data_IF_827233809367
#
_entry.id   IF_827233809367
#
_cell.length_a   1.000
_cell.length_b   1.000
_cell.length_c   1.000
_cell.angle_alpha   90.00
_cell.angle_beta   90.00
_cell.angle_gamma   90.00
#
_symmetry.space_group_name_H-M   'P 1'
#
loop_
_entity.id
_entity.type
_entity.pdbx_description
1 polymer ?
#
# COMPACT_ATOMS: atom_id res chain seq x y z
N UNK A 1 -34.45 16.66 -12.07
CA UNK A 1 -33.44 16.50 -12.49
C UNK A 1 -32.36 16.93 -11.33
N UNK A 2 -31.65 16.30 -11.15
CA UNK A 2 -30.58 16.71 -10.20
C UNK A 2 -29.32 16.77 -10.61
N UNK A 3 -28.80 18.12 -11.03
CA UNK A 3 -27.50 19.00 -11.46
C UNK A 3 -26.68 17.75 -11.27
N UNK A 4 -25.34 17.14 -11.69
CA UNK A 4 -23.94 16.72 -11.09
C UNK A 4 -23.88 18.06 -10.64
N UNK A 5 -22.83 17.36 -9.62
CA UNK A 5 -21.91 18.32 -8.95
C UNK A 5 -20.53 18.62 -9.87
N UNK A 6 -20.52 20.66 -9.16
CA UNK A 6 -19.68 20.70 -10.65
C UNK A 6 -17.76 20.03 -10.09
N UNK A 7 -17.07 20.13 -11.18
CA UNK A 7 -15.42 19.66 -10.79
C UNK A 7 -14.74 19.40 -9.33
N UNK A 8 -14.93 21.63 -8.96
CA UNK A 8 -14.36 21.59 -8.21
C UNK A 8 -14.97 21.37 -7.16
N UNK A 9 -16.75 21.29 -6.26
CA UNK A 9 -16.87 20.85 -5.72
C UNK A 9 -16.22 19.11 -5.34
N UNK A 10 -16.29 18.20 -6.46
CA UNK A 10 -16.00 16.91 -6.09
C UNK A 10 -14.29 16.92 -5.75
N UNK A 11 -13.86 17.84 -6.15
CA UNK A 11 -11.96 18.30 -5.74
C UNK A 11 -12.46 18.33 -4.28
N UNK A 12 -13.15 19.54 -3.87
CA UNK A 12 -12.89 19.76 -2.15
C UNK A 12 -13.69 18.37 -1.50
N UNK A 13 -14.39 18.05 -1.82
CA UNK A 13 -15.10 16.93 -1.00
C UNK A 13 -14.21 15.80 -1.05
N UNK A 14 -13.37 15.27 -2.19
CA UNK A 14 -12.55 14.27 -2.30
C UNK A 14 -11.71 14.61 -1.22
N UNK A 15 -10.74 15.97 -1.24
CA UNK A 15 -9.85 16.53 -0.41
C UNK A 15 -10.22 16.62 1.43
N UNK A 16 -11.53 16.62 1.34
CA UNK A 16 -11.85 16.78 2.95
C UNK A 16 -12.11 15.29 3.28
N UNK A 17 -12.37 14.23 2.66
CA UNK A 17 -12.65 12.78 2.79
C UNK A 17 -10.96 12.13 2.93
N UNK A 18 -10.57 12.68 2.11
CA UNK A 18 -9.11 11.73 2.46
C UNK A 18 -7.84 12.64 3.59
N UNK A 19 -8.53 13.92 4.12
CA UNK A 19 -7.58 14.46 5.20
C UNK A 19 -8.49 13.90 6.64
N UNK A 20 -9.73 14.00 6.76
CA UNK A 20 -10.78 12.91 7.59
C UNK A 20 -9.68 11.84 7.19
N UNK A 21 -9.86 10.65 6.46
CA UNK A 21 -9.47 9.57 6.50
C UNK A 21 -7.98 9.20 7.16
N UNK A 22 -7.04 10.34 6.83
CA UNK A 22 -5.78 10.31 7.44
C UNK A 22 -5.53 10.50 8.65
N UNK A 23 -6.65 11.81 9.52
CA UNK A 23 -6.84 11.89 10.26
C UNK A 23 -7.89 10.52 11.71
N UNK A 24 -8.55 10.05 11.31
CA UNK A 24 -9.11 8.57 11.38
C UNK A 24 -7.80 7.52 11.39
N UNK A 25 -6.85 7.16 10.84
CA UNK A 25 -5.54 6.19 10.61
C UNK A 25 -4.34 6.91 11.32
N UNK A 26 -4.52 7.79 11.77
CA UNK A 26 -3.37 8.66 12.83
C UNK A 26 -3.38 7.72 14.00
N UNK A 27 -2.13 7.98 14.76
CA UNK A 27 -1.93 6.97 15.74
C UNK A 27 -2.61 5.60 16.31
N UNK A 28 -3.08 5.71 15.10
CA UNK A 28 -3.84 3.61 15.26
C UNK A 28 -2.77 2.75 14.94
N UNK A 29 -1.36 2.96 15.23
CA UNK A 29 -0.32 2.09 14.57
C UNK A 29 -0.45 1.25 13.42
N UNK A 30 -0.88 1.27 12.29
CA UNK A 30 -1.69 0.66 11.14
C UNK A 30 -2.71 -0.07 11.40
N UNK A 31 -3.47 0.66 12.34
CA UNK A 31 -4.87 0.18 12.12
C UNK A 31 -4.65 -0.77 13.56
N UNK A 32 -3.91 -1.30 14.49
CA UNK A 32 -3.70 -2.27 15.14
C UNK A 32 -4.47 -1.45 16.80
N UNK A 33 -4.44 -0.95 16.78
CA UNK A 33 -5.01 0.06 18.01
C UNK A 33 -6.17 0.55 17.51
N UNK A 34 -6.86 0.88 16.55
CA UNK A 34 -8.45 1.63 15.94
C UNK A 34 -9.38 0.15 16.87
N UNK A 35 -9.94 1.16 17.81
CA UNK A 35 -11.10 0.57 18.40
C UNK A 35 -12.65 0.41 17.14
N UNK A 36 -13.40 0.14 17.78
CA UNK A 36 -14.55 -0.42 16.84
C UNK A 36 -15.27 1.09 16.11
N UNK A 37 -15.09 1.81 17.45
CA UNK A 37 -15.71 2.93 16.21
C UNK A 37 -14.68 3.88 15.03
N UNK A 38 -13.70 4.14 15.33
CA UNK A 38 -12.21 3.94 14.86
C UNK A 38 -12.49 3.31 13.46
N UNK A 39 -12.72 2.33 13.46
CA UNK A 39 -12.72 0.95 12.39
C UNK A 39 -14.23 1.35 11.52
N UNK A 40 -15.30 2.03 11.56
CA UNK A 40 -16.21 2.20 11.44
C UNK A 40 -16.52 2.60 10.79
N UNK A 41 -15.82 4.20 11.21
CA UNK A 41 -15.50 5.26 10.88
C UNK A 41 -14.80 5.69 9.42
N UNK A 42 -13.52 5.06 9.72
CA UNK A 42 -12.68 4.57 8.54
C UNK A 42 -13.27 3.94 7.48
N UNK A 43 -13.87 2.56 7.80
CA UNK A 43 -14.89 2.21 6.84
C UNK A 43 -16.23 2.61 6.23
N UNK A 44 -16.71 3.81 6.77
CA UNK A 44 -17.49 4.81 6.38
C UNK A 44 -16.86 5.65 5.08
N UNK A 45 -15.75 5.74 5.85
CA UNK A 45 -15.05 7.43 4.83
C UNK A 45 -14.45 6.74 3.69
N UNK A 46 -14.10 5.42 3.40
CA UNK A 46 -13.48 4.32 2.37
C UNK A 46 -14.97 4.16 1.04
N UNK A 47 -15.98 3.99 1.57
CA UNK A 47 -16.92 3.70 0.98
C UNK A 47 -17.59 5.08 0.66
N UNK A 48 -17.10 6.06 0.95
CA UNK A 48 -17.28 7.54 0.27
C UNK A 48 -16.27 7.92 -0.70
N UNK A 49 -14.96 7.31 -0.80
CA UNK A 49 -14.28 8.10 -1.46
C UNK A 49 -14.41 6.60 -2.60
N UNK A 50 -14.58 5.86 -2.55
CA UNK A 50 -14.59 4.39 -3.50
C UNK A 50 -16.30 5.14 -4.67
N UNK A 51 -16.91 5.78 -4.05
CA UNK A 51 -17.86 6.18 -4.81
C UNK A 51 -17.20 7.76 -5.76
N UNK A 52 -16.68 7.95 -4.98
CA UNK A 52 -15.59 9.07 -6.17
C UNK A 52 -14.40 8.67 -6.94
N UNK A 53 -13.81 7.71 -7.29
CA UNK A 53 -13.13 7.26 -8.06
C UNK A 53 -13.10 7.87 -9.09
N UNK A 54 -12.03 8.55 -9.48
CA UNK A 54 -12.49 9.27 -11.07
C UNK A 54 -12.48 8.00 -12.41
N UNK A 55 -13.51 8.34 -12.56
CA UNK A 55 -13.89 7.47 -14.19
C UNK A 55 -13.08 7.77 -14.86
N UNK A 56 -12.01 8.27 -15.12
CA UNK A 56 -10.99 8.67 -16.27
C UNK A 56 -9.51 7.56 -15.83
N UNK A 57 -9.82 7.43 -14.36
CA UNK A 57 -8.62 6.51 -14.56
C UNK A 57 -8.86 4.58 -13.74
N UNK A 58 -8.26 4.00 -14.61
CA UNK A 58 -8.69 2.60 -14.33
C UNK A 58 -7.66 2.56 -13.23
N UNK A 59 -8.30 1.74 -12.13
CA UNK A 59 -7.35 1.67 -10.57
C UNK A 59 -5.86 0.41 -10.85
N UNK A 60 -6.22 -0.38 -11.94
CA UNK A 60 -5.34 -1.49 -12.19
C UNK A 60 -4.12 -0.70 -13.12
N UNK A 61 -4.21 0.32 -14.02
CA UNK A 61 -3.45 0.79 -15.21
C UNK A 61 -2.62 2.14 -14.53
N UNK A 62 -2.70 2.98 -13.48
CA UNK A 62 -1.82 3.87 -12.36
C UNK A 62 -0.34 3.41 -12.49
N UNK A 63 0.03 4.60 -13.48
CA UNK A 63 1.83 4.26 -13.21
C UNK A 63 2.08 4.25 -12.29
N UNK A 64 2.80 2.78 -11.06
CA UNK A 64 3.54 2.86 -10.05
C UNK A 64 5.21 2.71 -10.79
N UNK A 65 5.40 3.17 -11.09
CA UNK A 65 6.95 2.83 -11.46
C UNK A 65 7.98 3.63 -10.90
N UNK A 66 8.57 2.89 -9.29
CA UNK A 66 9.89 3.97 -8.81
C UNK A 66 8.56 4.91 -7.61
N UNK A 67 7.89 4.27 -7.31
CA UNK A 67 6.78 5.01 -6.36
C UNK A 67 7.01 3.98 -5.26
N UNK A 68 6.75 4.85 -3.95
CA UNK A 68 6.87 4.48 -2.58
C UNK A 68 5.65 4.94 -1.73
N UNK A 69 5.05 3.31 -1.22
CA UNK A 69 3.78 3.97 -0.67
C UNK A 69 3.92 3.49 0.96
N UNK A 70 3.59 4.10 2.16
CA UNK A 70 3.72 3.59 3.09
C UNK A 70 2.34 3.48 3.84
N UNK A 71 2.45 2.13 4.56
CA UNK A 71 1.05 1.84 5.45
C UNK A 71 0.40 2.53 6.16
N UNK A 72 -0.38 3.26 5.86
CA UNK A 72 -1.59 4.06 7.12
C UNK A 72 -2.70 3.81 7.70
N UNK A 73 -3.10 2.33 7.32
CA UNK A 73 -3.89 1.65 8.17
C UNK A 73 -4.20 0.01 7.14
N UNK A 74 -4.32 -1.30 7.97
CA UNK A 74 -4.75 -2.37 7.91
C UNK A 74 -5.69 -2.47 8.78
N UNK A 75 -6.77 -3.65 8.36
CA UNK A 75 -7.44 -4.38 8.84
C UNK A 75 -7.24 -5.46 9.94
N UNK A 76 -6.49 -6.14 9.31
CA UNK A 76 -5.35 -7.52 10.01
C UNK A 76 -4.65 -6.72 11.23
N UNK A 77 -4.50 -7.71 12.05
CA UNK A 77 -3.49 -7.80 13.25
C UNK A 77 -2.57 -8.24 13.10
N UNK A 78 -1.98 -9.12 11.66
CA UNK A 78 -0.93 -9.81 11.42
C UNK A 78 0.38 -9.24 10.72
N UNK A 79 0.79 -9.94 10.35
CA UNK A 79 2.47 -9.46 9.67
C UNK A 79 2.32 -7.99 8.42
N UNK A 80 0.94 -8.57 7.94
CA UNK A 80 0.57 -7.28 6.77
C UNK A 80 0.40 -5.58 7.60
N UNK A 81 -0.01 -5.94 9.05
CA UNK A 81 -0.13 -4.76 9.74
C UNK A 81 1.30 -3.69 10.39
N UNK A 82 2.55 -4.86 10.01
CA UNK A 82 4.06 -4.62 10.19
C UNK A 82 4.31 -5.24 11.54
N UNK A 83 3.36 -5.93 12.27
CA UNK A 83 3.39 -6.50 13.61
C UNK A 83 4.57 -7.38 13.69
N UNK A 84 5.44 -7.39 14.49
CA UNK A 84 6.85 -8.45 14.86
C UNK A 84 6.86 -8.48 16.40
N UNK A 85 6.06 -9.88 16.66
CA UNK A 85 5.78 -10.37 18.12
C UNK A 85 5.08 -8.79 19.07
N UNK A 86 5.43 -7.94 20.46
CA UNK A 86 4.91 -6.80 20.65
C UNK A 86 5.00 -5.83 19.89
N UNK A 87 5.62 -5.54 18.71
CA UNK A 87 6.15 -4.31 18.20
C UNK A 87 5.58 -4.33 16.94
N UNK A 88 4.98 -3.10 16.25
CA UNK A 88 5.10 -2.74 14.92
C UNK A 88 5.77 -1.55 14.27
N UNK A 89 6.49 -2.12 13.08
CA UNK A 89 7.11 -1.29 12.00
C UNK A 89 6.72 -0.59 11.36
N UNK A 90 7.36 0.04 10.44
CA UNK A 90 6.74 0.74 9.29
C UNK A 90 7.03 -0.27 8.30
N UNK A 91 5.89 0.39 7.77
CA UNK A 91 5.16 -1.05 5.95
C UNK A 91 5.46 -0.19 4.93
N UNK A 92 5.89 -0.62 3.99
CA UNK A 92 5.98 0.63 2.92
C UNK A 92 6.01 -0.56 1.37
N UNK A 93 5.28 -0.12 0.57
CA UNK A 93 5.09 -0.55 -0.49
C UNK A 93 6.37 0.41 -1.68
N UNK A 94 7.44 -0.60 -2.41
CA UNK A 94 8.35 0.02 -3.11
C UNK A 94 7.99 -0.63 -4.26
N UNK A 95 7.73 -0.45 -5.49
CA UNK A 95 7.66 -0.11 -7.20
C UNK A 95 8.75 0.21 -7.62
N UNK A 96 9.53 -1.01 -8.42
CA UNK A 96 10.58 -1.71 -9.08
C UNK A 96 10.30 -0.46 -10.15
N UNK A 97 11.35 -0.32 -10.94
CA UNK A 97 11.37 0.30 -12.29
C UNK A 97 10.16 -0.09 -13.15
N UNK A 98 9.80 -1.09 -13.47
CA UNK A 98 8.61 -1.51 -14.08
C UNK A 98 7.54 -1.53 -13.41
N UNK A 99 6.07 -2.09 -13.97
CA UNK A 99 5.06 -1.87 -13.48
C UNK A 99 4.29 -3.16 -12.94
N UNK A 100 5.54 -4.33 -12.55
CA UNK A 100 5.02 -5.41 -12.58
C UNK A 100 5.66 -5.73 -11.42
N UNK A 101 6.62 -5.76 -10.85
CA UNK A 101 7.67 -6.06 -9.39
C UNK A 101 7.25 -4.97 -8.43
N UNK A 102 7.04 -5.70 -7.46
CA UNK A 102 6.97 -4.35 -6.14
C UNK A 102 7.68 -5.62 -4.78
N UNK A 103 7.55 -4.92 -3.88
CA UNK A 103 8.31 -5.22 -2.45
C UNK A 103 7.68 -4.96 -1.15
N UNK A 104 7.12 -5.32 -0.66
CA UNK A 104 6.42 -5.47 0.65
C UNK A 104 7.50 -5.27 1.56
N UNK A 105 7.77 -3.74 2.57
CA UNK A 105 8.62 -4.10 3.72
C UNK A 105 8.38 -3.99 4.75
N UNK A 106 8.79 -4.72 5.62
CA UNK A 106 8.41 -4.08 7.29
C UNK A 106 9.60 -3.90 7.80
N UNK A 107 10.04 -2.53 8.16
CA UNK A 107 10.97 -2.64 9.15
C UNK A 107 10.85 -1.94 10.85
N UNK A 108 11.89 -2.24 11.14
CA UNK A 108 11.83 -2.16 12.76
C UNK A 108 12.78 -1.98 13.17
N UNK A 109 13.52 -0.88 13.60
CA UNK A 109 14.61 -0.32 14.06
C UNK A 109 15.63 -0.67 12.98
N UNK A 110 16.72 -1.72 13.39
CA UNK A 110 17.54 -2.54 12.15
C UNK A 110 17.28 -3.38 11.43
N UNK A 111 16.36 -4.30 12.16
CA UNK A 111 15.37 -5.34 11.38
C UNK A 111 14.55 -4.59 10.01
N UNK A 112 14.15 -5.49 8.72
CA UNK A 112 13.87 -5.52 7.71
C UNK A 112 13.32 -6.64 7.38
N UNK A 113 12.43 -6.83 7.01
CA UNK A 113 11.72 -7.73 5.97
C UNK A 113 11.54 -7.53 4.92
N UNK A 114 11.71 -8.03 3.77
CA UNK A 114 11.37 -7.39 2.56
C UNK A 114 10.31 -8.55 2.18
N UNK A 115 9.43 -8.67 1.33
CA UNK A 115 8.60 -9.35 0.82
C UNK A 115 8.72 -9.30 -1.28
N UNK A 116 8.97 -9.88 -1.80
CA UNK A 116 9.67 -9.39 -3.45
C UNK A 116 7.87 -9.81 -3.73
N UNK A 117 7.77 -9.00 -4.83
CA UNK A 117 6.03 -9.85 -4.97
C UNK A 117 5.86 -9.24 -6.37
N UNK A 118 5.35 -10.31 -7.76
CA UNK A 118 5.37 -9.73 -8.84
C UNK A 118 3.32 -9.68 -8.69
N UNK A 119 3.08 -8.30 -9.63
CA UNK A 119 2.02 -8.31 -10.18
C UNK A 119 0.93 -8.57 -11.38
N UNK A 120 -0.13 -9.15 -11.61
CA UNK A 120 -1.07 -9.30 -12.97
C UNK A 120 -2.04 -8.75 -12.89
N UNK A 121 -2.32 -7.50 -13.75
CA UNK A 121 -4.19 -7.16 -13.72
C UNK A 121 -4.87 -7.97 -14.55
N UNK A 122 -5.77 -8.65 -13.74
CA UNK A 122 -6.77 -9.21 -13.96
C UNK A 122 -8.12 -8.53 -14.51
N UNK A 123 -8.55 -7.37 -14.28
CA UNK A 123 -9.40 -5.90 -14.54
C UNK A 123 -9.17 -5.19 -14.12
N UNK A 124 -10.46 -4.47 -14.39
CA UNK A 124 -9.71 -2.90 -14.02
C UNK A 124 -9.56 -2.04 -12.31
N UNK A 125 -10.50 -3.52 -11.42
CA UNK A 125 -10.17 -3.13 -10.04
C UNK A 125 -9.62 -4.38 -9.54
N UNK A 126 -8.85 -5.53 -10.30
CA UNK A 126 -8.43 -6.61 -9.48
C UNK A 126 -6.99 -6.76 -10.24
N UNK A 127 -6.25 -7.43 -9.29
CA UNK A 127 -4.75 -7.99 -10.01
C UNK A 127 -4.58 -8.83 -9.33
N UNK A 128 -3.81 -10.19 -9.67
CA UNK A 128 -3.18 -11.08 -9.11
C UNK A 128 -1.81 -10.54 -8.33
N UNK A 129 -1.62 -10.93 -7.30
CA UNK A 129 -0.29 -10.72 -6.97
C UNK A 129 0.13 -12.29 -6.32
N UNK A 130 1.17 -12.48 -6.83
CA UNK A 130 2.26 -13.76 -6.46
C UNK A 130 3.54 -13.12 -5.43
N UNK A 131 3.74 -13.17 -4.89
CA UNK A 131 4.71 -13.76 -3.88
C UNK A 131 6.23 -14.44 -4.07
N UNK A 132 7.09 -13.74 -4.26
CA UNK A 132 8.31 -15.14 -4.81
C UNK A 132 9.74 -15.33 -4.11
N UNK A 133 9.65 -13.73 -3.17
CA UNK A 133 11.01 -14.15 -2.17
C UNK A 133 10.31 -13.89 -0.90
N UNK A 134 10.87 -14.13 -0.05
CA UNK A 134 11.57 -13.48 1.39
C UNK A 134 12.83 -12.85 2.12
N UNK A 135 13.09 -12.00 2.36
CA UNK A 135 14.50 -11.47 2.88
C UNK A 135 14.70 -11.08 3.70
N UNK A 136 14.58 -11.20 5.22
CA UNK A 136 15.26 -10.75 6.31
C UNK A 136 16.34 -10.38 6.78
N UNK A 137 16.82 -9.30 6.94
CA UNK A 137 18.14 -8.65 7.10
C UNK A 137 18.07 -7.71 8.61
N UNK A 138 19.39 -7.83 9.13
CA UNK A 138 19.43 -7.11 10.44
C UNK A 138 20.84 -6.06 10.64
N UNK A 139 20.57 -5.05 10.48
CA UNK A 139 22.33 -4.03 10.50
C UNK A 139 22.96 -4.29 8.84
N UNK A 140 21.91 -4.52 8.36
CA UNK A 140 22.53 -4.91 6.67
C UNK A 140 23.00 -6.11 6.31
N UNK A 141 22.76 -7.03 7.27
CA UNK A 141 23.23 -8.36 7.42
C UNK A 141 21.91 -9.43 6.91
N UNK A 142 22.15 -9.94 5.66
CA UNK A 142 21.11 -10.80 5.36
C UNK A 142 21.30 -12.21 6.61
N UNK A 143 19.51 -12.31 7.43
CA UNK A 143 19.34 -13.50 8.10
C UNK A 143 18.97 -14.25 7.61
N UNK A 144 17.77 -14.31 6.52
CA UNK A 144 16.87 -15.03 6.22
C UNK A 144 16.82 -14.71 4.05
N UNK A 145 17.12 -15.11 3.30
CA UNK A 145 16.30 -15.84 2.24
C UNK A 145 15.85 -17.04 1.49
N UNK A 146 14.58 -16.90 1.39
CA UNK A 146 13.94 -18.46 0.95
C UNK A 146 13.09 -17.50 -0.25
N UNK A 147 12.34 -18.73 -0.99
CA UNK A 147 11.47 -18.32 -1.39
C UNK A 147 9.68 -18.53 -1.04
N UNK A 148 8.92 -17.45 -1.68
CA UNK A 148 7.58 -17.44 -0.79
C UNK A 148 6.64 -18.09 -2.27
N UNK A 149 5.70 -19.13 -2.32
CA UNK A 149 4.69 -19.45 -3.03
C UNK A 149 3.14 -18.59 -2.69
N UNK A 150 3.24 -17.84 -2.04
CA UNK A 150 1.67 -17.38 -1.82
C UNK A 150 1.70 -16.63 -2.80
N UNK A 151 0.38 -16.22 -2.84
CA UNK A 151 -0.13 -15.34 -3.90
C UNK A 151 -1.65 -15.08 -3.32
N UNK A 152 -2.54 -14.17 -3.89
CA UNK A 152 -3.71 -13.76 -4.26
C UNK A 152 -4.51 -12.82 -5.08
N UNK A 153 -5.53 -12.87 -4.64
CA UNK A 153 -6.07 -11.43 -5.30
C UNK A 153 -6.55 -10.28 -4.88
N UNK A 154 -6.11 -9.32 -5.31
CA UNK A 154 -6.51 -7.97 -4.61
C UNK A 154 -7.38 -6.80 -5.36
N UNK A 155 -7.82 -6.26 -4.50
CA UNK A 155 -9.60 -5.74 -5.36
C UNK A 155 -8.90 -3.80 -4.86
N UNK A 156 -8.67 -3.59 -5.73
CA UNK A 156 -8.67 -1.80 -5.97
C UNK A 156 -9.86 -1.19 -5.59
N UNK A 157 -9.76 -0.45 -4.56
CA UNK A 157 -11.42 0.31 -4.08
C UNK A 157 -11.52 1.63 -4.58
N UNK A 158 -10.11 2.37 -4.52
CA UNK A 158 -9.89 3.51 -4.62
C UNK A 158 -8.20 4.10 -4.79
N UNK A 159 -8.04 4.54 -5.68
CA UNK A 159 -6.54 4.96 -6.40
C UNK A 159 -6.59 6.04 -7.36
N UNK A 160 -5.30 6.86 -6.44
CA UNK A 160 -5.60 8.50 -7.35
C UNK A 160 -3.97 8.60 -7.10
N UNK A 161 -2.89 9.60 -7.31
CA UNK A 161 -1.58 10.00 -7.30
C UNK A 161 -1.07 9.55 -5.58
N UNK A 162 -1.76 10.12 -4.71
CA UNK A 162 -1.45 9.99 -3.54
C UNK A 162 -2.22 9.09 -2.72
N UNK A 163 -3.38 8.20 -2.57
CA UNK A 163 -3.69 7.46 -2.05
C UNK A 163 -4.13 5.58 -2.68
N UNK A 164 -3.75 4.81 -2.36
CA UNK A 164 -4.42 3.24 -2.69
C UNK A 164 -5.24 2.74 -1.87
N UNK A 165 -6.29 2.71 -1.83
CA UNK A 165 -7.42 1.67 -0.89
C UNK A 165 -7.56 0.61 -1.58
N UNK A 166 -7.13 -0.59 -0.93
CA UNK A 166 -7.68 -1.97 -1.47
C UNK A 166 -8.02 -3.18 -0.25
N UNK A 167 -8.40 -4.33 -0.77
CA UNK A 167 -8.53 -5.39 -0.35
C UNK A 167 -7.58 -6.75 -0.81
N UNK A 168 -6.69 -7.04 0.29
CA UNK A 168 -5.91 -7.78 0.21
C UNK A 168 -5.53 -9.07 1.46
N UNK A 169 -6.60 -9.66 1.70
CA UNK A 169 -7.63 -10.19 1.57
C UNK A 169 -8.25 -9.34 2.35
N UNK A 170 -7.80 -8.25 3.55
CA UNK A 170 -8.68 -7.22 4.71
C UNK A 170 -8.14 -5.97 3.51
N UNK A 171 -8.77 -4.58 4.11
CA UNK A 171 -8.61 -3.29 3.85
C UNK A 171 -7.20 -3.31 4.32
N UNK A 172 -6.76 -2.67 3.27
CA UNK A 172 -4.94 -2.17 3.28
C UNK A 172 -4.69 -0.77 2.47
N UNK A 173 -4.64 0.26 2.92
CA UNK A 173 -4.77 1.61 2.81
C UNK A 173 -3.25 2.06 3.18
N UNK A 174 -2.99 2.56 1.64
CA UNK A 174 -1.51 3.14 1.69
C UNK A 174 -1.33 4.72 0.48
N UNK A 175 -0.58 5.32 1.25
CA UNK A 175 -0.35 6.47 1.18
C UNK A 175 0.84 6.80 0.10
N UNK A 176 0.94 7.14 -0.82
CA UNK A 176 2.30 8.02 -1.38
C UNK A 176 3.22 8.99 -0.59
N UNK A 177 4.21 8.27 -0.39
CA UNK A 177 5.11 9.48 0.49
C UNK A 177 6.23 10.32 -0.17
N UNK A 178 6.34 10.24 -1.62
CA UNK A 178 7.32 11.27 -2.32
C UNK A 178 7.44 9.79 -3.87
N UNK A 179 8.02 10.87 -4.87
CA UNK A 179 8.49 10.33 -5.81
C UNK A 179 10.15 10.67 -5.70
N UNK A 180 10.64 10.52 -4.72
CA UNK A 180 12.13 10.40 -4.50
C UNK A 180 12.67 8.69 -4.81
N UNK A 181 12.83 8.81 -5.98
CA UNK A 181 14.05 7.29 -6.19
C UNK A 181 14.29 6.74 -4.97
N UNK A 182 14.21 5.31 -4.98
CA UNK A 182 14.92 4.58 -3.93
C UNK A 182 16.19 5.59 -3.54
N UNK A 183 16.58 5.50 -2.04
CA UNK A 183 17.85 5.60 -1.91
C UNK A 183 18.88 4.78 -2.29
N UNK A 184 20.51 4.74 -2.47
CA UNK A 184 21.25 3.81 -2.97
C UNK A 184 21.27 2.84 -1.71
N UNK A 185 21.00 3.30 -0.51
CA UNK A 185 20.52 2.29 0.92
C UNK A 185 19.41 1.19 0.49
N UNK A 186 18.19 1.73 -0.33
CA UNK A 186 16.94 0.93 -0.33
C UNK A 186 17.68 -0.04 -1.59
N UNK A 187 18.30 0.71 -2.88
CA UNK A 187 18.89 -0.52 -3.63
C UNK A 187 19.60 -1.63 -3.39
N UNK A 188 20.80 -1.33 -2.17
CA UNK A 188 21.13 -2.31 -1.41
C UNK A 188 21.09 -3.12 -0.78
N UNK A 189 20.14 -3.06 -0.03
CA UNK A 189 19.37 -3.42 0.71
C UNK A 189 17.98 -4.44 0.20
N UNK A 190 17.72 -4.51 -1.35
CA UNK A 190 16.81 -5.32 -2.02
C UNK A 190 16.63 -4.30 -3.70
N UNK A 191 18.26 -5.40 -3.55
CA UNK A 191 18.71 -5.55 -5.25
C UNK A 191 17.69 -5.82 -6.24
N UNK A 192 16.89 -6.78 -6.30
CA UNK A 192 16.27 -7.42 -6.99
C UNK A 192 14.79 -6.41 -7.61
N UNK A 193 14.46 -5.89 -6.56
CA UNK A 193 13.42 -4.55 -6.66
C UNK A 193 13.82 -3.69 -7.73
N UNK A 194 14.95 -3.12 -7.73
CA UNK A 194 15.75 -2.15 -8.50
C UNK A 194 16.87 -2.23 -10.08
N UNK A 195 16.79 -3.47 -9.92
CA UNK A 195 17.38 -4.16 -11.12
C UNK A 195 16.46 -4.41 -12.27
N UNK A 196 16.32 -4.12 -13.33
CA UNK A 196 15.64 -4.11 -14.64
C UNK A 196 16.45 -5.28 -14.76
N UNK A 197 15.62 -6.53 -15.54
CA UNK A 197 16.48 -7.96 -15.94
C UNK A 197 16.49 -7.50 -17.31
N UNK A 198 17.39 -6.96 -18.16
CA UNK A 198 17.88 -7.04 -19.47
C UNK A 198 17.52 -7.93 -20.46
#
# INVERSE_FOLDING_TARGET
MLRSPSRTYRICVLGALKQELYRLCDGTRNGIDADDQTRSEIARVVRELETMQPTELVPTELPLIGSRHKLIYCESKGGSSGKIGPFVGAVEQLFATDDTNFTNCVTLGPLRIALAAERKVIDDRRIKVKFREITATAFGIELIKKPSTGSGVWTQRFVDDELRIMDTPSLFIIRRESDALPTLIDVLNNPAGYIAEE
#
